data_IF_374740857667
#
_entry.id   IF_374740857667
#
_cell.length_a   1.000
_cell.length_b   1.000
_cell.length_c   1.000
_cell.angle_alpha   90.00
_cell.angle_beta   90.00
_cell.angle_gamma   90.00
#
_symmetry.space_group_name_H-M   'P 1'
#
loop_
_entity.id
_entity.type
_entity.pdbx_description
1 polymer ?
#
# COMPACT_ATOMS: atom_id res chain seq x y z
N UNK A 1 -0.85 -13.28 -63.54
CA UNK A 1 -0.55 -12.35 -62.13
C UNK A 1 -1.94 -12.23 -61.50
N UNK A 2 -2.13 -13.10 -60.34
CA UNK A 2 -3.19 -12.92 -59.39
C UNK A 2 -2.52 -12.97 -57.86
N UNK A 3 -2.65 -12.10 -57.27
CA UNK A 3 -2.26 -11.94 -56.22
C UNK A 3 -2.82 -13.17 -54.88
N UNK A 4 -1.71 -13.48 -53.90
CA UNK A 4 -2.31 -14.61 -53.00
C UNK A 4 -2.04 -13.65 -51.61
N UNK A 5 -2.66 -13.66 -50.67
CA UNK A 5 -3.10 -12.91 -49.40
C UNK A 5 -2.23 -13.42 -48.25
N UNK A 6 -1.97 -12.46 -47.87
CA UNK A 6 -1.82 -12.30 -46.19
C UNK A 6 -1.18 -13.90 -45.36
N UNK A 7 -0.50 -13.58 -44.32
CA UNK A 7 -0.85 -12.99 -42.78
C UNK A 7 0.37 -12.28 -42.39
N UNK A 8 0.13 -11.55 -41.64
CA UNK A 8 1.03 -10.64 -40.62
C UNK A 8 1.27 -11.66 -39.17
N UNK A 9 1.78 -12.11 -38.41
CA UNK A 9 2.54 -12.28 -37.68
C UNK A 9 2.55 -11.47 -36.86
N UNK A 10 1.17 -10.55 -36.34
CA UNK A 10 1.92 -9.14 -35.27
C UNK A 10 1.75 -10.35 -33.79
N UNK A 11 2.66 -10.68 -33.01
CA UNK A 11 3.03 -11.45 -32.20
C UNK A 11 2.87 -10.32 -31.15
N UNK A 12 1.06 -9.97 -30.53
CA UNK A 12 0.91 -9.81 -29.61
C UNK A 12 1.87 -10.02 -28.21
N UNK A 13 2.81 -9.77 -28.07
CA UNK A 13 3.21 -10.07 -26.43
C UNK A 13 2.25 -9.12 -25.68
N UNK A 14 0.90 -9.69 -25.33
CA UNK A 14 0.62 -9.47 -24.45
C UNK A 14 1.28 -8.72 -22.99
N UNK A 15 1.91 -8.39 -22.64
CA UNK A 15 2.75 -8.09 -20.90
C UNK A 15 1.54 -7.95 -20.32
N UNK A 16 1.65 -9.17 -19.74
CA UNK A 16 0.84 -9.35 -18.20
C UNK A 16 1.60 -8.30 -17.81
N UNK A 17 0.97 -7.06 -17.39
CA UNK A 17 1.47 -6.18 -16.44
C UNK A 17 0.75 -6.53 -15.56
N UNK A 18 1.40 -7.16 -14.10
CA UNK A 18 0.22 -7.22 -13.30
C UNK A 18 0.28 -6.52 -12.49
N UNK A 19 -1.25 -5.78 -12.32
CA UNK A 19 -1.46 -4.33 -12.12
C UNK A 19 -0.70 -4.09 -10.78
N UNK A 20 0.28 -3.29 -10.57
CA UNK A 20 0.69 -3.48 -9.59
C UNK A 20 -0.32 -2.24 -8.76
N UNK A 21 -0.80 -2.34 -7.53
CA UNK A 21 -1.48 -1.43 -7.11
C UNK A 21 -1.30 -0.21 -7.43
N UNK A 22 -2.09 1.04 -7.35
CA UNK A 22 -1.51 2.40 -7.84
C UNK A 22 -1.50 2.93 -5.43
N UNK A 23 -0.75 3.94 -5.19
CA UNK A 23 -0.74 3.82 -3.71
C UNK A 23 -2.28 4.72 -3.40
N UNK A 24 -2.99 5.11 -3.97
CA UNK A 24 -4.21 5.88 -3.66
C UNK A 24 -5.55 4.13 -3.09
N UNK A 25 -5.09 3.37 -4.23
CA UNK A 25 -5.80 1.64 -4.00
C UNK A 25 -5.38 1.14 -2.35
N UNK A 26 -4.04 1.13 -2.07
CA UNK A 26 -3.28 0.79 -1.35
C UNK A 26 -3.72 1.11 -0.12
N UNK A 27 -3.90 3.03 0.11
CA UNK A 27 -4.58 3.81 1.15
C UNK A 27 -5.96 3.50 1.50
N UNK A 28 -6.53 2.95 0.26
CA UNK A 28 -7.83 2.94 0.35
C UNK A 28 -8.24 1.52 0.84
N UNK A 29 -7.22 0.71 0.54
CA UNK A 29 -7.41 -0.85 1.35
C UNK A 29 -7.19 -0.54 2.43
N UNK A 30 -5.82 -0.07 2.80
CA UNK A 30 -5.63 -0.09 4.47
C UNK A 30 -6.56 0.99 5.23
N UNK A 31 -7.18 2.16 4.59
CA UNK A 31 -8.75 2.80 5.14
C UNK A 31 -9.53 1.27 5.57
N UNK A 32 -9.72 0.63 4.34
CA UNK A 32 -10.90 -0.36 4.43
C UNK A 32 -10.44 -1.50 6.03
N UNK A 33 -9.54 -1.76 6.35
CA UNK A 33 -9.38 -2.54 7.34
C UNK A 33 -9.38 -1.70 8.36
N UNK A 34 -8.72 -0.63 8.52
CA UNK A 34 -9.48 0.26 9.69
C UNK A 34 -11.06 0.11 10.12
N UNK A 35 -11.61 0.37 9.02
CA UNK A 35 -13.18 0.80 9.18
C UNK A 35 -13.48 -0.50 9.70
N UNK A 36 -13.51 -2.29 9.26
CA UNK A 36 -13.86 -2.92 9.51
C UNK A 36 -13.17 -3.67 10.70
N UNK A 37 -12.31 -2.88 11.36
CA UNK A 37 -11.19 -3.10 12.20
C UNK A 37 -10.29 -4.31 11.96
N UNK A 38 -10.22 -4.99 11.20
CA UNK A 38 -9.47 -6.43 10.65
C UNK A 38 -7.85 -5.96 10.82
N UNK A 39 -7.67 -5.66 11.79
CA UNK A 39 -6.33 -5.53 12.15
C UNK A 39 -5.24 -6.77 11.82
N UNK A 40 -6.01 -7.70 11.75
CA UNK A 40 -5.52 -8.98 11.98
C UNK A 40 -4.66 -9.48 10.06
N UNK A 41 -5.70 -8.68 8.90
CA UNK A 41 -5.13 -8.29 7.62
C UNK A 41 -4.23 -6.96 7.57
N UNK A 42 -4.93 -5.93 8.20
CA UNK A 42 -3.89 -5.12 8.13
C UNK A 42 -2.13 -4.85 8.48
N UNK A 43 -2.20 -6.00 9.17
CA UNK A 43 -0.65 -6.44 9.89
C UNK A 43 0.23 -7.09 8.73
N UNK A 44 -0.49 -8.28 8.42
CA UNK A 44 -0.19 -9.50 7.61
C UNK A 44 -0.03 -9.15 6.24
N UNK A 45 -0.97 -7.85 5.68
CA UNK A 45 -0.93 -8.15 4.04
C UNK A 45 0.18 -6.48 3.72
N UNK A 46 -0.16 -5.69 5.26
CA UNK A 46 0.21 -4.01 4.74
C UNK A 46 1.44 -3.17 5.46
N UNK A 47 1.45 -4.20 6.89
CA UNK A 47 2.54 -3.68 7.82
C UNK A 47 4.09 -4.34 7.11
N UNK A 48 4.48 -3.45 6.17
CA UNK A 48 5.85 -3.64 5.62
C UNK A 48 7.22 -4.07 6.58
N UNK A 49 7.25 -3.97 7.77
CA UNK A 49 8.24 -4.47 8.69
C UNK A 49 7.53 -5.63 9.24
N UNK A 50 6.39 -6.54 8.79
CA UNK A 50 6.12 -7.27 9.19
C UNK A 50 8.07 -8.69 9.44
N UNK A 51 8.36 -8.75 8.30
CA UNK A 51 9.38 -9.14 8.45
C UNK A 51 10.26 -9.23 9.84
N UNK A 52 10.44 -8.65 10.75
CA UNK A 52 10.98 -8.18 11.88
C UNK A 52 10.16 -9.22 12.74
N UNK A 53 9.13 -9.35 12.81
CA UNK A 53 8.25 -10.72 13.52
C UNK A 53 8.76 -12.01 13.27
N UNK A 54 9.24 -13.20 13.99
CA UNK A 54 9.86 -14.14 13.61
C UNK A 54 9.09 -15.43 13.94
N UNK A 55 8.00 -14.77 14.63
CA UNK A 55 7.13 -16.13 15.10
C UNK A 55 5.68 -15.29 15.09
N UNK A 56 4.70 -16.32 14.76
CA UNK A 56 3.11 -16.10 14.68
C UNK A 56 2.59 -15.13 16.14
N UNK A 57 3.73 -15.25 17.46
CA UNK A 57 3.09 -15.16 18.41
C UNK A 57 3.23 -13.42 18.09
N UNK A 58 4.30 -13.28 18.01
CA UNK A 58 5.08 -11.96 17.68
C UNK A 58 4.17 -10.94 16.78
N UNK A 59 3.78 -11.33 15.85
CA UNK A 59 2.92 -10.92 14.81
C UNK A 59 1.49 -10.76 15.55
N UNK A 60 0.57 -12.25 16.25
CA UNK A 60 0.18 -11.43 17.58
C UNK A 60 -0.22 -10.33 18.23
N UNK A 61 1.02 -10.10 18.80
CA UNK A 61 1.38 -8.85 19.90
C UNK A 61 1.37 -7.59 18.77
N UNK A 62 1.93 -8.05 17.75
CA UNK A 62 1.21 -6.48 16.80
C UNK A 62 -0.17 -6.31 16.45
N UNK A 63 -0.84 -7.38 15.73
CA UNK A 63 -2.16 -7.17 16.06
C UNK A 63 -3.26 -6.83 17.34
N UNK A 64 -1.96 -7.55 18.73
CA UNK A 64 -3.26 -6.84 19.89
C UNK A 64 -2.72 -5.55 20.03
N UNK A 65 -2.09 -4.90 19.51
CA UNK A 65 -1.13 -3.40 19.92
C UNK A 65 -2.27 -2.61 18.94
N UNK A 66 -2.36 -2.93 17.97
CA UNK A 66 -3.56 -2.38 17.23
C UNK A 66 -5.04 -2.34 18.22
N UNK A 67 -5.39 -3.55 18.33
CA UNK A 67 -6.88 -3.76 18.38
C UNK A 67 -6.69 -2.91 20.06
N UNK A 68 -6.02 -2.98 20.85
CA UNK A 68 -6.18 -2.08 21.85
C UNK A 68 -5.97 -0.27 21.69
N UNK A 69 -4.68 -0.12 20.88
CA UNK A 69 -4.59 1.59 20.44
C UNK A 69 -5.54 1.98 19.69
N UNK A 70 -6.97 1.23 19.08
CA UNK A 70 -7.80 1.74 18.25
C UNK A 70 -9.11 1.23 18.77
N UNK A 71 -9.23 0.42 20.30
CA UNK A 71 -10.30 -0.14 20.97
C UNK A 71 -11.51 1.23 21.06
N UNK A 72 -10.93 2.57 21.31
CA UNK A 72 -12.11 3.67 21.32
C UNK A 72 -12.36 3.98 20.38
N UNK A 73 -14.04 3.74 19.78
CA UNK A 73 -14.29 4.32 18.66
C UNK A 73 -13.91 5.35 18.34
N UNK A 74 -13.74 6.83 18.92
CA UNK A 74 -13.48 7.72 18.48
C UNK A 74 -12.30 8.39 18.03
N UNK A 75 -11.41 7.47 18.45
CA UNK A 75 -9.86 7.33 17.68
C UNK A 75 -9.76 6.31 16.77
N UNK A 76 -10.65 5.70 16.17
CA UNK A 76 -10.49 4.85 15.23
C UNK A 76 -11.51 5.43 14.02
N UNK A 77 -12.52 6.13 14.24
CA UNK A 77 -12.72 7.32 13.46
C UNK A 77 -12.47 8.09 12.86
N UNK A 78 -11.66 8.64 13.84
CA UNK A 78 -10.43 9.90 13.68
C UNK A 78 -9.07 9.73 12.54
N UNK A 79 -9.07 8.03 12.07
CA UNK A 79 -8.10 7.50 12.04
C UNK A 79 -8.59 7.22 10.45
N UNK A 80 -9.55 6.73 10.38
CA UNK A 80 -10.20 6.44 9.12
C UNK A 80 -10.42 7.77 8.58
N UNK A 81 -11.13 9.41 8.93
CA UNK A 81 -11.74 10.45 8.69
C UNK A 81 -10.39 10.70 8.24
N UNK A 82 -9.08 10.53 8.80
CA UNK A 82 -7.71 11.33 8.14
C UNK A 82 -7.33 10.48 7.06
N UNK A 83 -7.61 9.73 7.16
CA UNK A 83 -6.94 8.48 5.66
C UNK A 83 -8.20 8.89 4.29
N UNK A 84 -9.15 8.81 4.82
CA UNK A 84 -10.18 9.76 3.83
C UNK A 84 -9.81 10.94 2.97
N UNK A 85 -9.15 12.00 4.18
CA UNK A 85 -8.66 13.15 3.39
C UNK A 85 -7.11 13.25 2.68
N UNK A 86 -6.52 12.37 3.40
CA UNK A 86 -5.18 11.99 2.93
C UNK A 86 -5.59 11.35 1.43
N UNK A 87 -6.86 10.59 1.02
CA UNK A 87 -6.86 10.28 -0.46
C UNK A 87 -7.44 11.32 -1.61
N UNK A 88 -7.39 12.60 -1.23
CA UNK A 88 -7.51 13.46 -2.04
C UNK A 88 -6.35 14.27 -2.43
N UNK A 89 -4.95 13.67 -1.64
CA UNK A 89 -3.78 14.68 -1.69
C UNK A 89 -2.74 14.50 -2.84
N UNK A 90 -2.02 15.22 -3.45
CA UNK A 90 -0.88 15.12 -4.24
C UNK A 90 -0.33 14.10 -3.94
N UNK A 91 0.07 12.89 -4.56
CA UNK A 91 0.67 11.88 -4.61
C UNK A 91 1.97 11.77 -5.59
N UNK A 92 2.98 11.92 -4.83
CA UNK A 92 4.38 11.90 -5.68
C UNK A 92 5.44 10.47 -5.28
N UNK A 93 5.74 9.91 -6.09
CA UNK A 93 6.64 8.75 -5.93
C UNK A 93 8.30 9.32 -5.64
N UNK A 94 9.24 8.87 -4.86
CA UNK A 94 10.03 9.12 -4.52
C UNK A 94 10.79 7.78 -4.31
N UNK A 95 12.05 7.79 -4.41
CA UNK A 95 13.10 6.68 -3.74
C UNK A 95 14.38 6.46 -2.49
N UNK A 96 13.63 5.25 -1.63
CA UNK A 96 13.95 5.15 -0.34
C UNK A 96 15.66 4.33 -0.37
N UNK A 97 16.34 5.38 0.11
CA UNK A 97 17.94 4.79 -0.12
C UNK A 97 18.07 3.34 1.10
N UNK A 98 17.40 3.45 2.17
CA UNK A 98 16.94 2.12 2.77
C UNK A 98 15.67 1.38 3.23
N UNK A 99 15.82 0.89 1.67
CA UNK A 99 14.49 0.28 1.68
C UNK A 99 14.09 -1.09 3.00
N UNK A 100 13.19 -1.51 3.20
CA UNK A 100 12.95 -2.82 4.39
C UNK A 100 13.00 -4.23 3.45
N UNK A 101 13.89 -4.79 4.14
CA UNK A 101 13.42 -6.25 2.95
C UNK A 101 12.24 -6.90 2.07
N UNK A 102 11.18 -6.34 2.66
CA UNK A 102 10.19 -6.32 1.96
C UNK A 102 9.64 -5.80 0.76
N UNK A 103 10.32 -3.85 0.89
CA UNK A 103 10.35 -3.32 -0.18
C UNK A 103 10.87 -3.19 -1.68
N UNK A 104 10.02 -2.24 -2.24
CA UNK A 104 11.15 -2.19 -3.77
C UNK A 104 11.78 -1.44 -3.56
N UNK A 105 11.92 -0.14 -2.68
CA UNK A 105 12.16 1.00 -2.58
C UNK A 105 11.52 2.64 -2.76
N UNK A 106 10.24 1.54 -3.67
CA UNK A 106 9.48 3.32 -3.68
C UNK A 106 8.59 3.18 -2.53
N UNK A 107 8.46 4.81 -2.27
CA UNK A 107 7.93 5.52 -1.49
C UNK A 107 6.86 6.59 -2.35
N UNK A 108 5.55 6.19 -1.86
CA UNK A 108 4.67 7.04 -1.62
C UNK A 108 4.41 8.13 -1.04
N UNK A 109 4.66 9.10 -1.33
CA UNK A 109 4.00 10.71 -0.33
C UNK A 109 3.27 11.31 -0.80
N UNK A 110 1.97 11.78 -0.14
CA UNK A 110 0.62 12.34 0.04
C UNK A 110 1.07 13.33 0.86
N UNK A 111 1.48 14.75 -0.09
CA UNK A 111 1.52 15.52 0.55
C UNK A 111 0.19 16.78 0.40
N UNK A 112 -0.29 17.30 1.51
CA UNK A 112 -1.16 17.96 1.79
C UNK A 112 -1.01 19.31 1.02
N UNK A 113 -2.01 20.27 0.04
CA UNK A 113 -1.97 20.82 -0.54
C UNK A 113 -1.58 22.27 0.52
N UNK A 114 -0.72 23.21 -0.44
CA UNK A 114 -0.30 24.07 0.58
C UNK A 114 0.48 24.28 1.70
N UNK A 115 0.85 22.60 2.44
CA UNK A 115 1.85 22.69 3.06
C UNK A 115 3.39 21.63 3.13
N UNK A 116 4.34 22.54 3.31
CA UNK A 116 5.54 21.67 2.71
C UNK A 116 6.54 20.89 4.14
N UNK A 117 6.67 19.73 3.75
CA UNK A 117 7.23 19.42 4.53
C UNK A 117 6.64 18.07 5.37
N UNK A 118 5.35 18.04 5.76
CA UNK A 118 4.83 17.06 6.28
C UNK A 118 3.84 15.77 5.23
N UNK A 119 4.35 14.94 5.15
CA UNK A 119 3.95 13.87 4.32
C UNK A 119 3.07 12.23 4.73
N UNK A 120 2.29 12.22 4.59
CA UNK A 120 2.24 10.27 4.75
C UNK A 120 2.76 9.71 3.85
N UNK A 121 2.84 8.45 4.27
CA UNK A 121 4.13 7.72 3.38
C UNK A 121 3.45 5.93 3.42
N UNK A 122 3.59 5.74 2.26
CA UNK A 122 3.31 4.31 1.96
C UNK A 122 4.23 3.65 1.06
N UNK A 123 4.80 2.23 1.02
CA UNK A 123 6.29 2.20 0.81
C UNK A 123 5.27 1.14 -0.11
N UNK A 124 6.16 1.07 -0.98
CA UNK A 124 5.69 0.14 -2.26
C UNK A 124 6.75 -1.57 -2.23
N UNK A 125 6.03 -2.40 -1.18
CA UNK A 125 6.15 -3.86 -1.09
C UNK A 125 6.23 -4.84 -2.48
N UNK A 126 7.37 -5.89 -2.19
CA UNK A 126 7.69 -6.69 -3.03
C UNK A 126 6.71 -7.61 -3.59
N UNK A 127 5.74 -7.61 -3.17
CA UNK A 127 4.63 -8.63 -3.36
C UNK A 127 3.12 -7.15 -4.54
N UNK A 128 4.07 -6.67 -4.87
CA UNK A 128 2.83 -5.59 -5.59
C UNK A 128 1.62 -4.57 -4.97
N UNK A 129 1.68 -4.80 -3.54
CA UNK A 129 0.95 -3.74 -2.84
C UNK A 129 1.82 -2.38 -2.45
N UNK A 130 1.06 -1.31 -1.64
CA UNK A 130 1.72 -0.56 -0.86
C UNK A 130 1.05 -0.91 0.43
N UNK A 131 2.25 -0.55 1.69
CA UNK A 131 2.07 -1.04 2.78
C UNK A 131 2.58 0.44 3.76
N UNK A 132 2.67 0.21 4.73
CA UNK A 132 3.18 1.45 6.09
C UNK A 132 4.09 1.01 6.64
N UNK A 133 4.85 1.85 7.74
CA UNK A 133 5.82 1.50 8.88
C UNK A 133 4.88 2.31 9.59
N UNK A 134 5.58 1.77 10.97
CA UNK A 134 4.96 2.14 12.65
C UNK A 134 5.81 3.34 13.28
#
# INVERSE_FOLDING_TARGET
MKSFLKIAALSLLALASSLAETPQEGLAKITEYYKNSNFKQLITERYSEIHKAKTDEEVAKFVAKFEKRFADPKRLEKVVAQFEMIAGYEVTIEEDETPQPTETGKVAKFTKPGEEGRSFKLYEMKNGLWGFHL
#
